data_IF_655996185274
#
_entry.id   IF_655996185274
#
_cell.length_a   1.000
_cell.length_b   1.000
_cell.length_c   1.000
_cell.angle_alpha   90.00
_cell.angle_beta   90.00
_cell.angle_gamma   90.00
#
_symmetry.space_group_name_H-M   'P 1'
#
loop_
_entity.id
_entity.type
_entity.pdbx_description
1 polymer ?
#
# COMPACT_ATOMS: atom_id res chain seq x y z
N UNK A 1 -16.80 -8.63 11.05
CA UNK A 1 -15.13 -8.31 10.48
C UNK A 1 -14.53 -9.05 9.73
N UNK A 2 -15.03 -10.13 9.24
CA UNK A 2 -14.77 -10.59 7.56
C UNK A 2 -15.18 -9.70 6.38
N UNK A 3 -16.43 -9.00 6.89
CA UNK A 3 -16.99 -8.40 5.75
C UNK A 3 -16.19 -6.95 5.77
N UNK A 4 -15.52 -6.25 6.35
CA UNK A 4 -14.50 -5.36 6.41
C UNK A 4 -13.13 -5.67 5.32
N UNK A 5 -12.78 -7.16 5.76
CA UNK A 5 -11.78 -7.69 5.00
C UNK A 5 -12.30 -7.83 3.27
N UNK A 6 -13.01 -8.57 3.72
CA UNK A 6 -13.64 -8.93 1.95
C UNK A 6 -13.67 -7.45 1.43
N UNK A 7 -14.42 -6.34 2.00
CA UNK A 7 -14.54 -5.14 1.08
C UNK A 7 -13.12 -4.34 0.64
N UNK A 8 -12.28 -4.63 1.68
CA UNK A 8 -10.86 -3.64 1.29
C UNK A 8 -10.31 -4.53 0.25
N UNK A 9 -10.19 -6.20 0.44
CA UNK A 9 -9.45 -6.55 -0.28
C UNK A 9 -10.05 -6.29 -1.74
N UNK A 10 -11.73 -6.63 -2.07
CA UNK A 10 -12.50 -6.12 -3.17
C UNK A 10 -11.58 -4.78 -4.38
N UNK A 11 -11.62 -4.04 -3.45
CA UNK A 11 -11.37 -2.50 -3.58
C UNK A 11 -9.91 -2.25 -4.06
N UNK A 12 -8.67 -3.15 -3.41
CA UNK A 12 -7.10 -3.59 -3.75
C UNK A 12 -7.33 -4.45 -4.95
N UNK A 13 -8.10 -5.64 -5.41
CA UNK A 13 -8.19 -6.10 -6.59
C UNK A 13 -8.17 -4.85 -7.72
N UNK A 14 -9.33 -4.00 -7.17
CA UNK A 14 -9.68 -2.98 -8.77
C UNK A 14 -8.68 -2.03 -8.66
N UNK A 15 -8.08 -1.44 -7.54
CA UNK A 15 -7.20 -0.52 -7.56
C UNK A 15 -5.88 -1.05 -8.28
N UNK A 16 -5.63 -2.23 -7.98
CA UNK A 16 -4.54 -3.07 -8.78
C UNK A 16 -4.44 -3.49 -10.09
N UNK A 17 -6.09 -3.36 -10.73
CA UNK A 17 -6.82 -4.11 -11.75
C UNK A 17 -6.75 -2.20 -13.07
N UNK A 18 -6.74 -0.92 -12.21
CA UNK A 18 -6.74 0.45 -12.82
C UNK A 18 -4.96 -0.20 -12.78
N UNK A 19 -4.73 -0.07 -14.44
CA UNK A 19 -3.39 -0.06 -15.29
C UNK A 19 -2.87 1.45 -14.91
N UNK A 20 -2.18 1.04 -14.00
CA UNK A 20 -1.19 2.82 -13.61
C UNK A 20 0.13 2.36 -15.06
N UNK A 21 0.85 3.17 -14.95
CA UNK A 21 2.02 3.09 -16.16
C UNK A 21 3.07 2.01 -15.95
N UNK A 22 3.32 1.50 -14.94
CA UNK A 22 4.18 0.36 -14.65
C UNK A 22 2.98 -0.75 -15.41
N UNK A 23 2.25 -1.11 -15.58
CA UNK A 23 1.20 -2.07 -16.34
C UNK A 23 1.62 -1.56 -18.03
N UNK A 24 1.53 -0.35 -18.09
CA UNK A 24 1.59 -0.04 -19.79
C UNK A 24 3.21 0.39 -20.13
N UNK A 25 4.09 0.12 -19.15
CA UNK A 25 5.35 0.02 -19.28
C UNK A 25 5.70 -1.92 -20.01
N UNK A 26 5.44 -2.73 -18.68
CA UNK A 26 5.43 -4.02 -19.05
C UNK A 26 5.11 -4.62 -20.26
N UNK A 27 3.42 -4.03 -20.40
CA UNK A 27 2.41 -4.49 -21.44
C UNK A 27 3.22 -3.67 -23.00
N UNK A 28 4.18 -2.97 -23.13
CA UNK A 28 5.06 -2.61 -24.16
C UNK A 28 6.19 -2.78 -23.91
N UNK A 29 6.94 -3.58 -23.44
CA UNK A 29 7.93 -4.46 -23.30
C UNK A 29 7.96 -5.46 -23.79
N UNK A 30 6.53 -6.31 -23.33
CA UNK A 30 6.08 -7.60 -23.44
C UNK A 30 5.38 -7.78 -25.27
N UNK A 31 4.83 -6.38 -25.93
CA UNK A 31 4.27 -6.10 -27.26
C UNK A 31 6.10 -6.10 -28.28
N UNK A 32 6.78 -5.25 -27.62
CA UNK A 32 7.80 -4.77 -28.33
C UNK A 32 9.26 -5.66 -28.28
N UNK A 33 9.47 -6.00 -27.69
CA UNK A 33 10.61 -7.58 -27.29
C UNK A 33 10.11 -9.02 -26.97
N UNK A 34 10.74 -9.74 -27.56
CA UNK A 34 10.46 -11.37 -27.11
C UNK A 34 10.31 -11.61 -25.42
N UNK A 35 9.33 -12.76 -25.86
CA UNK A 35 8.61 -12.85 -24.30
C UNK A 35 9.99 -12.75 -22.71
N UNK A 36 11.05 -13.49 -23.53
CA UNK A 36 12.45 -13.31 -22.65
C UNK A 36 12.94 -11.89 -22.42
N UNK A 37 12.99 -11.12 -22.92
CA UNK A 37 13.31 -9.69 -22.23
C UNK A 37 11.90 -9.26 -21.60
N UNK A 38 10.99 -9.40 -21.29
CA UNK A 38 10.01 -9.11 -21.15
C UNK A 38 9.62 -9.50 -19.41
N UNK A 39 10.19 -11.06 -19.43
CA UNK A 39 10.42 -11.40 -18.47
C UNK A 39 11.29 -10.90 -17.23
N UNK A 40 12.68 -10.74 -17.98
CA UNK A 40 13.77 -10.02 -16.79
C UNK A 40 13.47 -8.93 -16.36
N UNK A 41 12.80 -7.76 -17.60
CA UNK A 41 12.10 -6.62 -17.21
C UNK A 41 11.26 -6.55 -15.87
N UNK A 42 10.58 -7.61 -16.15
CA UNK A 42 9.17 -7.64 -14.80
C UNK A 42 10.01 -8.20 -13.57
N UNK A 43 10.99 -9.31 -13.78
CA UNK A 43 12.29 -9.88 -12.12
C UNK A 43 12.72 -8.48 -11.83
N UNK A 44 13.31 -7.29 -12.72
CA UNK A 44 13.83 -6.23 -11.60
C UNK A 44 12.99 -5.37 -11.31
N UNK A 45 11.58 -5.36 -12.24
CA UNK A 45 10.55 -4.18 -11.47
C UNK A 45 10.44 -4.88 -9.98
N UNK A 46 10.26 -6.46 -10.09
CA UNK A 46 9.48 -7.34 -8.37
C UNK A 46 10.83 -6.95 -7.48
N UNK A 47 11.94 -7.35 -7.90
CA UNK A 47 13.08 -6.81 -6.99
C UNK A 47 13.56 -5.58 -6.76
N UNK A 48 12.84 -4.83 -7.19
CA UNK A 48 12.97 -3.45 -7.03
C UNK A 48 12.82 -2.73 -5.98
N UNK A 49 10.79 -3.26 -6.42
CA UNK A 49 9.74 -3.05 -5.38
C UNK A 49 9.99 -3.53 -4.33
N UNK A 50 10.59 -4.79 -3.91
CA UNK A 50 10.62 -5.30 -3.07
C UNK A 50 11.84 -4.81 -2.02
N UNK A 51 13.23 -4.19 -2.90
CA UNK A 51 14.02 -3.61 -1.69
C UNK A 51 13.30 -2.72 -1.78
N UNK A 52 12.34 -1.59 -2.33
CA UNK A 52 12.08 -0.62 -2.36
C UNK A 52 10.91 -0.76 -0.67
N UNK A 53 9.83 -1.42 -0.43
CA UNK A 53 9.29 -1.84 0.78
C UNK A 53 10.23 -2.11 1.80
N UNK A 54 10.71 -2.75 1.53
CA UNK A 54 12.13 -3.16 2.84
C UNK A 54 12.30 -1.98 3.06
N UNK A 55 12.92 -1.16 2.57
CA UNK A 55 13.47 0.28 2.80
C UNK A 55 12.60 1.26 3.56
N UNK A 56 11.23 1.38 2.98
CA UNK A 56 10.07 2.22 3.43
C UNK A 56 9.97 1.67 4.92
N UNK A 57 9.63 0.11 4.87
CA UNK A 57 8.97 -0.29 6.11
C UNK A 57 10.37 -0.03 7.41
N UNK A 58 11.11 -0.25 6.89
CA UNK A 58 12.85 0.12 8.12
C UNK A 58 12.60 1.31 8.00
N UNK A 59 12.81 2.26 7.16
CA UNK A 59 12.81 3.89 7.74
C UNK A 59 11.89 3.96 7.90
N UNK A 60 10.20 3.76 8.01
CA UNK A 60 9.72 4.12 8.82
C UNK A 60 9.64 3.62 10.12
N UNK A 61 10.44 2.69 10.66
CA UNK A 61 10.41 1.91 11.94
C UNK A 61 11.43 2.80 12.72
N UNK A 62 12.35 2.72 12.03
CA UNK A 62 13.12 3.82 12.69
C UNK A 62 13.07 5.38 12.99
N UNK A 63 12.59 6.05 11.84
CA UNK A 63 12.24 6.60 12.36
C UNK A 63 10.86 7.72 13.09
N UNK A 64 10.31 6.42 13.30
CA UNK A 64 8.79 5.94 14.38
C UNK A 64 9.46 6.14 16.04
N UNK A 65 10.55 5.34 15.95
CA UNK A 65 11.83 4.95 16.94
C UNK A 65 12.42 5.89 17.61
N UNK A 66 12.69 7.07 16.60
CA UNK A 66 13.66 7.86 16.88
C UNK A 66 12.93 8.91 17.27
N UNK A 67 12.19 8.87 17.13
CA UNK A 67 10.67 10.71 17.37
C UNK A 67 9.73 10.29 17.85
N UNK A 68 9.75 10.08 19.18
CA UNK A 68 9.01 9.72 19.97
C UNK A 68 7.72 10.80 19.60
N UNK A 69 7.81 12.01 19.62
CA UNK A 69 6.64 12.60 19.35
C UNK A 69 5.85 12.66 17.97
N UNK A 70 6.51 12.08 17.17
CA UNK A 70 4.94 11.98 15.81
C UNK A 70 4.72 10.92 16.28
N UNK A 71 5.02 9.70 16.46
CA UNK A 71 4.65 8.40 17.28
C UNK A 71 3.23 9.07 18.15
N UNK A 72 3.30 9.77 19.18
CA UNK A 72 2.42 10.13 20.07
C UNK A 72 1.19 11.02 19.59
N UNK A 73 1.39 11.77 18.34
CA UNK A 73 1.30 12.29 18.19
C UNK A 73 -0.07 11.98 16.73
N UNK A 74 0.72 10.61 16.16
CA UNK A 74 0.31 9.42 15.31
C UNK A 74 -1.56 9.10 16.00
N UNK A 75 -0.92 8.43 17.37
CA UNK A 75 -1.88 7.84 18.53
C UNK A 75 -2.75 8.57 19.23
N UNK A 76 -2.21 9.86 19.46
CA UNK A 76 -3.41 10.69 20.00
C UNK A 76 -4.38 10.77 18.68
N UNK A 77 -3.86 11.21 17.40
CA UNK A 77 -4.80 11.69 16.40
C UNK A 77 -5.71 10.83 15.53
N UNK A 78 -5.08 9.07 15.80
CA UNK A 78 -5.46 8.04 15.71
C UNK A 78 -7.08 7.84 16.72
N UNK A 79 -6.66 7.61 18.09
CA UNK A 79 -7.42 7.67 19.05
C UNK A 79 -8.81 8.83 19.06
N UNK A 80 -8.30 10.02 18.69
CA UNK A 80 -9.64 11.08 18.54
C UNK A 80 -10.16 11.02 16.80
N UNK A 81 -9.81 9.82 16.10
CA UNK A 81 -10.59 9.67 14.88
C UNK A 81 -11.59 8.45 15.25
N UNK A 82 -10.93 7.71 15.36
CA UNK A 82 -11.52 6.43 16.35
C UNK A 82 -12.70 6.99 17.26
N UNK A 83 -12.59 7.76 18.21
CA UNK A 83 -13.55 8.54 19.41
C UNK A 83 -14.73 9.30 18.77
N UNK A 84 -14.60 9.74 17.75
CA UNK A 84 -15.36 10.75 17.17
C UNK A 84 -16.23 9.50 16.26
N UNK A 85 -15.26 8.68 15.28
CA UNK A 85 -16.33 8.15 14.86
C UNK A 85 -17.27 6.66 15.60
N UNK A 86 -16.53 6.61 17.02
CA UNK A 86 -17.40 5.70 17.89
C UNK A 86 -18.73 6.39 18.25
N UNK A 87 -18.25 8.20 18.56
CA UNK A 87 -19.59 8.64 18.87
C UNK A 87 -20.66 8.60 17.65
N UNK A 88 -20.06 8.83 16.38
CA UNK A 88 -21.39 8.79 15.15
C UNK A 88 -21.83 7.52 15.02
N UNK A 89 -21.02 6.49 15.23
CA UNK A 89 -21.62 5.04 15.16
C UNK A 89 -23.06 4.82 16.74
N UNK A 90 -22.10 5.28 17.94
CA UNK A 90 -22.95 5.43 18.81
C UNK A 90 -24.74 6.36 19.00
N UNK A 91 -24.55 7.26 17.95
CA UNK A 91 -25.78 8.37 17.66
C UNK A 91 -26.52 7.76 16.50
N UNK A 92 -26.22 6.59 15.44
CA UNK A 92 -26.65 6.55 14.12
C UNK A 92 -27.01 5.19 14.64
N UNK A 93 -27.12 3.65 15.54
CA UNK A 93 -27.64 3.14 16.08
C UNK A 93 -29.21 3.61 17.57
#
# INVERSE_FOLDING_TARGET
>A
MLMLFLTVALVHIIALMSPGPDFFFVSQTAISRSRREAMMGVLGITCGVMVWAGVALLGLNLILARMAWLHNIIMVGGACIYAGWATRCCVAR
#
